data_IF_614912312274
#
_entry.id   IF_614912312274
#
_cell.length_a   1.000
_cell.length_b   1.000
_cell.length_c   1.000
_cell.angle_alpha   90.00
_cell.angle_beta   90.00
_cell.angle_gamma   90.00
#
_symmetry.space_group_name_H-M   'P 1'
#
loop_
_entity.id
_entity.type
_entity.pdbx_description
1 polymer ?
#
# COMPACT_ATOMS: atom_id res chain seq x y z
N UNK A 1 2.02 2.98 -13.01
CA UNK A 1 2.67 3.50 -12.67
C UNK A 1 2.77 5.50 -13.66
N UNK A 2 2.86 4.79 -14.90
CA UNK A 2 2.81 5.29 -16.13
C UNK A 2 1.63 6.56 -16.03
N UNK A 3 0.46 6.18 -15.70
CA UNK A 3 -0.98 6.90 -15.84
C UNK A 3 -0.74 7.72 -14.86
N UNK A 4 -0.72 7.38 -13.34
CA UNK A 4 -0.24 8.81 -12.48
C UNK A 4 0.95 9.79 -12.69
N UNK A 5 1.72 9.68 -12.95
CA UNK A 5 2.92 10.15 -12.75
C UNK A 5 3.82 9.59 -14.42
N UNK A 6 3.18 9.79 -14.91
CA UNK A 6 4.45 10.25 -16.41
C UNK A 6 5.70 9.98 -16.77
N UNK A 7 6.14 10.67 -15.91
CA UNK A 7 7.58 11.14 -15.55
C UNK A 7 8.28 10.73 -14.87
N UNK A 8 7.88 9.57 -13.52
CA UNK A 8 8.33 9.27 -12.86
C UNK A 8 10.06 8.79 -12.51
N UNK A 9 10.28 8.12 -13.91
CA UNK A 9 11.92 8.02 -13.64
C UNK A 9 12.60 8.94 -13.77
N UNK A 10 12.35 10.24 -13.95
CA UNK A 10 12.70 11.40 -14.24
C UNK A 10 12.48 12.56 -12.43
N UNK A 11 11.54 11.70 -11.97
CA UNK A 11 11.75 11.99 -10.58
C UNK A 11 12.29 11.88 -9.28
N UNK A 12 13.25 11.39 -9.23
CA UNK A 12 13.98 10.24 -8.32
C UNK A 12 13.32 9.56 -7.57
N UNK A 13 12.14 8.35 -8.45
CA UNK A 13 11.66 7.71 -7.95
C UNK A 13 12.54 6.09 -7.80
N UNK A 14 11.95 5.78 -6.32
CA UNK A 14 13.04 4.24 -5.85
C UNK A 14 12.31 2.85 -6.84
N UNK A 15 12.43 3.42 -8.63
CA UNK A 15 12.33 2.28 -9.34
C UNK A 15 13.55 2.36 -10.50
N UNK A 16 14.31 1.46 -9.95
CA UNK A 16 15.68 1.62 -10.96
C UNK A 16 15.85 0.03 -11.53
N UNK A 17 15.43 -0.99 -11.03
CA UNK A 17 16.07 -2.09 -11.39
C UNK A 17 15.01 -2.94 -12.48
N UNK A 18 15.09 -2.68 -13.44
CA UNK A 18 14.31 -3.47 -14.50
C UNK A 18 14.51 -4.97 -14.63
N UNK A 19 13.15 -5.51 -14.97
CA UNK A 19 13.39 -7.34 -14.94
C UNK A 19 14.06 -7.55 -15.95
N UNK A 20 15.25 -7.97 -16.22
CA UNK A 20 16.03 -8.45 -17.23
C UNK A 20 16.29 -9.84 -17.22
N UNK A 21 15.81 -11.02 -16.68
CA UNK A 21 15.84 -12.10 -16.94
C UNK A 21 14.13 -12.60 -15.60
N UNK A 22 13.64 -13.55 -16.03
CA UNK A 22 12.58 -14.46 -15.41
C UNK A 22 13.03 -15.77 -15.19
N UNK A 23 12.51 -16.76 -14.27
CA UNK A 23 12.52 -18.15 -14.37
C UNK A 23 11.60 -19.02 -13.81
N UNK A 24 10.26 -19.66 -14.34
CA UNK A 24 9.38 -20.48 -13.45
C UNK A 24 10.07 -21.92 -13.72
N UNK A 25 9.62 -22.37 -12.40
CA UNK A 25 9.76 -23.71 -12.10
C UNK A 25 8.84 -24.43 -11.38
N UNK A 26 8.51 -25.88 -11.68
CA UNK A 26 7.78 -26.55 -10.79
C UNK A 26 8.79 -27.61 -9.87
N UNK A 27 8.92 -27.54 -8.49
CA UNK A 27 9.91 -27.77 -7.43
C UNK A 27 9.10 -29.04 -6.82
N UNK A 28 10.34 -30.49 -6.78
CA UNK A 28 9.73 -31.81 -6.37
C UNK A 28 10.65 -31.68 -5.08
N UNK A 29 10.72 -32.76 -4.02
CA UNK A 29 11.15 -33.16 -2.61
C UNK A 29 12.72 -32.81 -3.49
N UNK A 30 13.17 -33.52 -4.44
CA UNK A 30 14.99 -33.35 -4.54
C UNK A 30 14.98 -32.73 -5.72
N UNK A 31 14.27 -31.97 -6.47
CA UNK A 31 15.05 -31.33 -7.93
C UNK A 31 14.03 -30.37 -8.06
N UNK A 32 14.37 -30.04 -9.41
CA UNK A 32 13.52 -28.09 -9.94
C UNK A 32 13.39 -28.48 -11.39
N UNK A 33 12.32 -28.46 -12.18
CA UNK A 33 11.75 -28.47 -13.36
C UNK A 33 11.44 -27.27 -13.74
N UNK A 34 12.37 -26.66 -15.08
CA UNK A 34 12.20 -25.40 -15.35
C UNK A 34 10.91 -25.36 -16.15
N UNK A 35 10.03 -24.53 -16.44
CA UNK A 35 8.80 -24.07 -16.77
C UNK A 35 9.20 -23.02 -18.10
N UNK A 36 8.57 -22.52 -18.97
CA UNK A 36 8.68 -21.49 -20.07
C UNK A 36 8.08 -20.60 -19.34
N UNK A 37 8.42 -19.07 -19.42
CA UNK A 37 7.77 -17.96 -19.11
C UNK A 37 7.70 -17.06 -20.46
N UNK A 38 6.71 -17.37 -21.03
CA UNK A 38 6.30 -16.94 -21.97
C UNK A 38 4.94 -15.76 -21.87
N UNK A 39 4.73 -15.00 -22.92
CA UNK A 39 3.48 -14.23 -23.65
C UNK A 39 2.30 -15.03 -23.00
N UNK A 40 1.18 -14.26 -22.18
CA UNK A 40 0.26 -15.08 -21.66
C UNK A 40 0.32 -15.98 -20.54
N UNK A 41 1.32 -15.82 -19.61
CA UNK A 41 1.61 -16.76 -18.94
C UNK A 41 1.62 -15.54 -17.92
N UNK A 42 0.59 -15.73 -16.55
CA UNK A 42 0.53 -14.47 -15.33
C UNK A 42 1.36 -14.65 -15.15
N UNK A 43 2.19 -15.49 -14.61
CA UNK A 43 4.09 -14.60 -14.57
C UNK A 43 4.99 -14.35 -14.99
N UNK A 44 4.96 -14.41 -16.24
CA UNK A 44 5.56 -13.26 -17.26
C UNK A 44 5.82 -11.66 -16.89
N UNK A 45 6.87 -11.30 -16.68
CA UNK A 45 7.43 -10.13 -15.91
C UNK A 45 8.15 -9.78 -16.97
N UNK A 46 8.00 -9.28 -18.27
CA UNK A 46 8.87 -8.84 -19.25
C UNK A 46 8.04 -7.16 -19.25
N UNK A 47 8.69 -6.31 -18.87
CA UNK A 47 8.58 -4.81 -18.82
C UNK A 47 8.15 -4.34 -17.28
N UNK A 48 8.19 -5.15 -16.49
CA UNK A 48 8.34 -4.85 -14.86
C UNK A 48 9.71 -4.29 -14.35
N UNK A 49 9.37 -3.92 -13.13
CA UNK A 49 10.59 -3.53 -12.21
C UNK A 49 10.11 -4.41 -10.93
N UNK A 50 11.61 -4.59 -10.43
CA UNK A 50 11.91 -5.41 -8.77
C UNK A 50 12.13 -4.06 -8.13
N UNK A 51 11.01 -3.67 -6.99
CA UNK A 51 10.74 -3.02 -6.28
C UNK A 51 10.97 -3.07 -4.95
N UNK A 52 11.37 -2.27 -3.87
CA UNK A 52 10.94 -2.53 -2.66
C UNK A 52 9.63 -1.92 -2.54
N UNK A 53 8.24 -2.27 -2.10
CA UNK A 53 7.12 -1.61 -1.85
C UNK A 53 6.95 -0.33 -1.05
N UNK A 54 7.77 -0.86 -0.31
CA UNK A 54 7.85 0.08 1.50
C UNK A 54 8.08 1.26 0.87
N UNK A 55 9.54 1.45 0.07
CA UNK A 55 9.79 2.45 -0.67
C UNK A 55 9.23 3.31 -1.55
N UNK A 56 8.46 2.47 -2.36
CA UNK A 56 7.83 2.65 -3.14
C UNK A 56 6.28 3.85 -2.81
N UNK A 57 5.40 3.23 -1.32
CA UNK A 57 4.72 3.68 -0.73
C UNK A 57 4.77 4.86 -0.64
N UNK A 58 6.25 4.57 0.57
CA UNK A 58 6.56 5.79 1.33
C UNK A 58 6.73 7.18 -0.23
N UNK A 59 7.39 7.14 -0.63
CA UNK A 59 7.96 8.29 -1.84
C UNK A 59 6.31 8.82 -2.74
N UNK A 60 5.34 7.71 -3.17
CA UNK A 60 3.80 7.95 -3.77
C UNK A 60 3.22 9.26 -2.40
N UNK A 61 3.49 8.41 -1.11
CA UNK A 61 2.53 9.94 0.40
C UNK A 61 3.48 10.98 0.20
N UNK A 62 5.09 11.13 0.00
CA UNK A 62 5.91 12.33 -0.37
C UNK A 62 5.05 13.12 -2.08
N UNK A 63 4.66 12.54 -2.51
CA UNK A 63 4.48 13.14 -3.69
C UNK A 63 2.70 13.59 -3.53
N UNK A 64 1.97 12.96 -2.56
CA UNK A 64 0.66 13.24 -2.37
C UNK A 64 0.71 14.32 -1.38
N UNK A 65 1.80 14.64 -1.01
CA UNK A 65 1.74 15.65 0.65
C UNK A 65 1.70 16.63 -0.21
N UNK A 66 2.97 16.95 -0.93
CA UNK A 66 3.42 18.36 -2.17
C UNK A 66 2.07 18.39 -3.16
N UNK A 67 1.23 17.91 -3.11
CA UNK A 67 0.16 18.13 -4.13
C UNK A 67 -1.33 18.34 -2.72
N UNK A 68 -1.24 18.63 -1.89
CA UNK A 68 -1.25 19.30 -0.58
C UNK A 68 -2.40 17.67 0.63
N UNK A 69 -2.23 16.57 0.33
CA UNK A 69 -3.19 15.52 1.11
C UNK A 69 -2.35 15.88 1.92
N UNK A 70 -3.49 15.54 2.97
CA UNK A 70 -2.87 15.59 4.39
C UNK A 70 -3.10 13.84 4.71
N UNK A 71 -1.77 13.32 5.24
CA UNK A 71 -1.12 11.97 5.26
C UNK A 71 -1.45 11.59 7.08
N UNK A 72 -1.91 10.92 7.77
CA UNK A 72 -2.12 11.01 8.79
C UNK A 72 -1.50 9.04 9.39
N UNK A 73 -0.46 9.13 9.56
CA UNK A 73 -0.21 7.56 9.46
C UNK A 73 -0.41 7.21 11.13
N UNK A 74 -0.20 5.67 11.29
CA UNK A 74 -0.50 5.48 12.59
C UNK A 74 -2.23 5.92 13.13
N UNK A 75 -3.04 5.91 12.10
CA UNK A 75 -4.54 6.37 12.77
C UNK A 75 -5.17 5.04 12.26
N UNK A 76 -5.71 4.15 12.21
CA UNK A 76 -6.82 3.39 11.84
C UNK A 76 -8.22 3.58 11.93
N UNK A 77 -8.63 3.79 10.60
CA UNK A 77 -10.03 4.03 10.49
C UNK A 77 -10.78 2.42 10.91
N UNK A 78 -11.59 2.77 11.81
CA UNK A 78 -12.45 1.77 12.89
C UNK A 78 -13.69 1.64 12.58
N UNK A 79 -14.58 2.88 12.59
CA UNK A 79 -15.98 2.59 12.47
C UNK A 79 -15.87 3.53 11.13
N UNK A 80 -17.63 3.29 9.98
CA UNK A 80 -18.14 3.56 9.20
C UNK A 80 -19.39 4.56 9.56
N UNK A 81 -19.16 6.42 9.49
CA UNK A 81 -19.64 6.95 9.71
C UNK A 81 -20.61 7.38 8.80
N UNK A 82 -22.30 7.29 9.14
CA UNK A 82 -23.65 7.09 8.02
C UNK A 82 -24.39 8.50 8.51
N UNK A 83 -24.90 9.35 7.63
CA UNK A 83 -25.79 10.13 7.52
C UNK A 83 -27.19 9.32 7.63
N UNK A 84 -28.07 10.75 7.82
CA UNK A 84 -29.12 10.02 8.19
C UNK A 84 -30.16 9.57 6.79
N UNK A 85 -29.77 9.38 5.72
CA UNK A 85 -30.59 8.85 4.68
C UNK A 85 -29.73 7.59 4.40
N UNK A 86 -28.69 7.63 5.22
CA UNK A 86 -28.26 6.11 4.84
C UNK A 86 -26.98 6.16 4.22
N UNK A 87 -26.71 7.81 3.70
CA UNK A 87 -25.38 7.77 2.61
C UNK A 87 -24.01 7.28 3.68
N UNK A 88 -22.89 7.47 3.12
CA UNK A 88 -21.44 7.59 4.09
C UNK A 88 -21.00 8.53 4.30
N UNK A 89 -20.94 9.03 5.47
CA UNK A 89 -20.59 10.18 5.78
C UNK A 89 -18.46 10.70 6.34
N UNK A 90 -18.46 9.41 6.45
CA UNK A 90 -17.13 9.41 6.76
C UNK A 90 -16.24 8.79 7.40
N UNK A 91 -15.62 8.37 8.30
CA UNK A 91 -14.89 7.22 9.12
C UNK A 91 -13.95 7.56 10.68
N UNK A 92 -14.50 7.32 11.26
CA UNK A 92 -13.69 7.52 12.74
C UNK A 92 -12.79 6.59 12.87
N UNK A 93 -11.53 7.05 13.40
CA UNK A 93 -10.47 6.72 13.48
C UNK A 93 -10.39 5.90 15.30
N UNK A 94 -9.16 5.29 15.51
CA UNK A 94 -9.59 4.12 16.65
C UNK A 94 -9.55 4.97 17.72
N UNK A 95 -10.18 4.87 19.13
CA UNK A 95 -10.14 5.20 20.07
C UNK A 95 -8.51 5.25 20.92
N UNK A 96 -7.50 5.98 21.17
CA UNK A 96 -6.26 5.90 21.93
C UNK A 96 -6.66 6.31 23.62
N UNK A 97 -5.90 5.35 24.13
CA UNK A 97 -6.05 5.07 25.90
C UNK A 97 -7.67 3.94 26.38
N UNK A 98 -7.90 3.00 25.85
CA UNK A 98 -8.34 1.54 26.03
C UNK A 98 -7.20 0.63 26.48
N UNK A 99 -7.06 0.08 28.02
CA UNK A 99 -6.64 -0.96 28.59
C UNK A 99 -7.06 -2.12 27.89
N UNK A 100 -5.96 -3.02 27.72
CA UNK A 100 -5.90 -4.43 27.15
C UNK A 100 -7.40 -5.18 27.95
N UNK A 101 -7.87 -5.09 29.29
CA UNK A 101 -9.28 -5.39 29.31
C UNK A 101 -10.58 -4.53 29.04
N UNK A 102 -10.28 -3.80 28.32
CA UNK A 102 -11.18 -2.83 27.93
C UNK A 102 -11.77 -1.64 28.83
N UNK A 103 -10.83 -1.53 29.95
CA UNK A 103 -11.28 -0.44 30.48
C UNK A 103 -10.27 0.66 30.02
N UNK A 104 -10.92 1.88 30.32
CA UNK A 104 -10.60 3.60 29.68
C UNK A 104 -8.65 3.72 30.80
N UNK A 105 -8.38 4.14 29.98
CA UNK A 105 -6.79 4.70 30.21
C UNK A 105 -6.57 6.21 30.54
N UNK A 106 -6.71 6.62 31.55
CA UNK A 106 -6.51 8.21 31.67
C UNK A 106 -5.16 8.99 31.21
N UNK A 107 -5.27 10.17 30.59
CA UNK A 107 -6.43 10.71 29.96
C UNK A 107 -6.83 9.88 28.31
N UNK A 108 -8.10 9.67 28.40
CA UNK A 108 -8.93 9.05 26.96
C UNK A 108 -8.66 10.25 25.84
N UNK A 109 -8.32 10.30 24.89
CA UNK A 109 -8.45 11.39 24.00
C UNK A 109 -9.27 10.30 22.38
N UNK A 110 -10.24 11.20 22.47
CA UNK A 110 -11.08 11.14 21.11
C UNK A 110 -10.62 12.05 20.25
N UNK A 111 -9.70 11.43 18.92
CA UNK A 111 -9.26 12.72 17.94
C UNK A 111 -10.84 12.08 16.58
N UNK A 112 -11.57 13.19 16.69
CA UNK A 112 -13.09 13.26 15.90
C UNK A 112 -12.68 14.22 14.56
N UNK A 113 -12.32 13.73 13.58
CA UNK A 113 -12.03 14.67 12.72
C UNK A 113 -13.07 14.94 11.61
N UNK A 114 -14.09 15.55 11.89
CA UNK A 114 -15.21 16.32 10.91
C UNK A 114 -14.80 17.65 9.91
#
# INVERSE_FOLDING_TARGET
MDELFPDWKNMNSPVYQKVTSESLALLTTTGRIPMPAMPGNPLYNHGNYIVRLGHLTKWLGERAEELGVEIYPGYAGQEVLYNSDGSVAGVATNDVGVARDGAPKVPIAFMLWG
#
